data_IF_089680322869
#
_entry.id   IF_089680322869
#
_cell.length_a   1.000
_cell.length_b   1.000
_cell.length_c   1.000
_cell.angle_alpha   90.00
_cell.angle_beta   90.00
_cell.angle_gamma   90.00
#
_symmetry.space_group_name_H-M   'P 1'
#
loop_
_entity.id
_entity.type
_entity.pdbx_description
1 polymer ?
#
# COMPACT_ATOMS: atom_id res chain seq x y z
N UNK A 1 14.71 -0.26 23.16
CA UNK A 1 15.81 -0.35 21.46
C UNK A 1 14.74 0.19 20.26
N UNK A 2 15.45 0.80 19.47
CA UNK A 2 14.79 2.20 18.48
C UNK A 2 14.25 1.38 17.34
N UNK A 3 12.99 2.23 17.66
CA UNK A 3 11.96 2.30 16.22
C UNK A 3 12.75 2.68 15.10
N UNK A 4 13.42 2.05 14.13
CA UNK A 4 13.97 2.49 13.10
C UNK A 4 12.90 3.98 12.80
N UNK A 5 13.01 5.29 12.53
CA UNK A 5 12.61 6.22 12.86
C UNK A 5 11.80 6.23 11.41
N UNK A 6 12.56 5.63 10.27
CA UNK A 6 11.48 5.20 9.05
C UNK A 6 9.98 4.70 9.27
N UNK A 7 10.14 3.01 10.21
CA UNK A 7 8.99 2.15 9.96
C UNK A 7 8.07 3.24 10.82
N UNK A 8 8.41 3.78 11.55
CA UNK A 8 7.36 4.74 12.15
C UNK A 8 6.47 5.67 11.31
N UNK A 9 7.32 6.18 10.22
CA UNK A 9 7.23 7.14 9.54
C UNK A 9 6.00 6.57 8.47
N UNK A 10 6.45 4.66 8.00
CA UNK A 10 5.93 4.59 7.26
C UNK A 10 4.32 4.37 7.79
N UNK A 11 4.56 3.67 9.13
CA UNK A 11 3.08 3.30 9.90
C UNK A 11 2.48 4.42 10.07
N UNK A 12 3.04 5.28 10.53
CA UNK A 12 1.91 6.51 10.31
C UNK A 12 1.28 7.41 8.95
N UNK A 13 2.47 7.03 7.92
CA UNK A 13 1.95 7.47 6.71
C UNK A 13 0.19 6.06 6.29
N UNK A 14 0.97 4.78 6.69
CA UNK A 14 -0.29 3.81 6.53
C UNK A 14 -1.18 4.03 7.68
N UNK A 15 -1.63 4.55 8.53
CA UNK A 15 -2.44 5.22 9.47
C UNK A 15 -3.49 6.16 8.92
N UNK A 16 -2.74 6.73 8.33
CA UNK A 16 -3.45 8.17 7.30
C UNK A 16 -4.35 7.58 6.06
N UNK A 17 -3.51 6.79 5.40
CA UNK A 17 -4.37 6.46 4.26
C UNK A 17 -5.37 5.04 4.74
N UNK A 18 -5.00 4.48 5.91
CA UNK A 18 -6.16 3.51 6.73
C UNK A 18 -7.63 4.47 6.65
N UNK A 19 -7.32 5.12 7.85
CA UNK A 19 -8.25 6.64 8.34
C UNK A 19 -8.97 6.98 7.34
N UNK A 20 -7.91 7.33 5.77
CA UNK A 20 -8.85 8.33 5.32
C UNK A 20 -9.80 7.20 4.45
N UNK A 21 -9.39 5.54 4.13
CA UNK A 21 -10.23 4.67 3.36
C UNK A 21 -11.37 4.53 4.56
N UNK A 22 -11.10 4.69 6.22
CA UNK A 22 -12.36 4.35 6.91
C UNK A 22 -13.22 5.37 6.85
N UNK A 23 -12.84 6.60 6.39
CA UNK A 23 -13.52 7.91 6.37
C UNK A 23 -14.24 7.69 5.04
N UNK A 24 -13.81 7.25 3.49
CA UNK A 24 -14.57 7.34 2.34
C UNK A 24 -15.16 5.70 2.20
N UNK A 25 -16.68 5.86 2.70
CA UNK A 25 -17.54 5.18 2.04
C UNK A 25 -16.71 4.55 0.51
N UNK A 26 -16.29 4.82 -0.49
CA UNK A 26 -15.84 4.50 -1.46
C UNK A 26 -14.72 3.78 -1.57
N UNK A 27 -13.72 3.96 -0.63
CA UNK A 27 -12.54 3.14 -0.18
C UNK A 27 -12.68 1.39 -0.71
N UNK A 28 -11.76 1.33 -1.77
CA UNK A 28 -11.87 0.01 -2.50
C UNK A 28 -10.80 -0.69 -1.94
N UNK A 29 -10.71 -0.51 -1.03
CA UNK A 29 -9.25 -1.36 0.04
C UNK A 29 -9.53 -1.84 0.97
N UNK A 30 -9.57 -2.69 1.62
CA UNK A 30 -9.60 -3.46 2.47
C UNK A 30 -8.23 -4.47 3.29
N UNK A 31 -8.56 -5.02 4.78
CA UNK A 31 -7.23 -5.94 5.30
C UNK A 31 -6.35 -5.82 4.83
N UNK A 32 -6.03 -4.36 5.64
CA UNK A 32 -4.95 -3.74 6.14
C UNK A 32 -3.92 -4.84 6.80
N UNK A 33 -2.94 -5.41 6.27
CA UNK A 33 -1.55 -6.43 7.52
C UNK A 33 -0.08 -5.44 7.16
N UNK A 34 0.59 -5.36 8.18
CA UNK A 34 1.60 -4.89 8.45
C UNK A 34 2.40 -5.76 8.55
N UNK A 35 3.53 -6.50 8.27
CA UNK A 35 4.52 -7.44 8.84
C UNK A 35 5.86 -7.60 8.03
N UNK A 36 6.89 -7.42 8.98
CA UNK A 36 7.91 -7.70 8.27
C UNK A 36 8.72 -6.62 7.38
N UNK A 37 7.69 -5.34 7.74
CA UNK A 37 8.47 -4.13 6.53
C UNK A 37 7.83 -4.45 5.07
N UNK A 38 6.81 -5.22 5.52
CA UNK A 38 5.73 -5.82 4.64
C UNK A 38 4.31 -4.98 4.83
N UNK A 39 3.90 -4.20 3.91
CA UNK A 39 2.47 -4.17 3.91
C UNK A 39 1.33 -4.29 3.07
N UNK A 40 0.55 -5.30 3.43
CA UNK A 40 -0.70 -5.91 2.62
C UNK A 40 -1.85 -5.48 2.68
N UNK A 41 -2.57 -5.49 1.81
CA UNK A 41 -4.18 -4.60 1.31
C UNK A 41 -4.67 -5.71 0.47
N UNK A 42 -6.15 -5.47 1.03
CA UNK A 42 -6.36 -6.48 -0.19
C UNK A 42 -7.13 -5.29 -1.02
N UNK A 43 -7.58 -5.25 -2.42
CA UNK A 43 -8.22 -4.45 -3.27
C UNK A 43 -9.39 -5.01 -3.27
N UNK A 44 -11.00 -4.37 -3.24
CA UNK A 44 -12.12 -5.11 -3.43
C UNK A 44 -13.01 -4.55 -4.48
N UNK A 45 -12.29 -4.02 -4.85
CA UNK A 45 -13.25 -2.72 -6.30
C UNK A 45 -12.95 -3.23 -7.57
N UNK A 46 -12.21 -4.32 -7.55
CA UNK A 46 -12.20 -5.41 -8.86
C UNK A 46 -11.91 -7.00 -8.68
N UNK A 47 -11.61 -7.70 -9.65
CA UNK A 47 -11.02 -8.80 -9.02
C UNK A 47 -9.71 -8.42 -7.80
N UNK A 48 -10.13 -10.06 -7.11
CA UNK A 48 -9.59 -9.83 -5.98
C UNK A 48 -8.27 -9.95 -6.25
N UNK A 49 -7.18 -8.76 -6.53
CA UNK A 49 -6.21 -8.35 -5.98
C UNK A 49 -5.53 -8.05 -4.59
N UNK A 50 -5.08 -8.80 -3.71
CA UNK A 50 -4.14 -9.14 -2.66
C UNK A 50 -3.06 -7.93 -3.26
N UNK A 51 -2.69 -6.45 -2.84
CA UNK A 51 -1.58 -5.99 -3.34
C UNK A 51 -0.55 -5.53 -2.15
N UNK A 52 0.94 -5.82 -2.05
CA UNK A 52 1.65 -6.05 -1.47
C UNK A 52 3.18 -5.21 -1.28
N UNK A 53 2.99 -4.14 -0.68
CA UNK A 53 4.18 -3.24 -0.45
C UNK A 53 5.35 -3.24 0.21
N UNK A 54 6.16 -3.81 -0.52
CA UNK A 54 7.40 -3.90 0.55
C UNK A 54 8.29 -2.72 0.62
N UNK A 55 8.56 -2.57 1.31
CA UNK A 55 9.39 -0.95 2.21
C UNK A 55 11.19 -1.73 2.05
N UNK A 56 12.12 -0.63 1.20
CA UNK A 56 13.31 -1.57 0.83
C UNK A 56 14.21 -0.27 1.98
N UNK A 57 15.07 -0.61 2.63
CA UNK A 57 16.14 0.03 3.27
C UNK A 57 16.55 1.70 2.37
N UNK A 58 16.40 1.19 1.06
CA UNK A 58 16.89 2.44 0.04
C UNK A 58 15.78 3.49 -0.09
N UNK A 59 14.51 3.72 0.36
CA UNK A 59 13.27 4.64 -0.14
C UNK A 59 12.62 3.95 -1.30
N UNK A 60 12.98 2.95 -1.66
CA UNK A 60 11.98 2.37 -2.58
C UNK A 60 10.75 1.65 -2.08
N UNK A 61 9.75 1.82 -2.74
CA UNK A 61 8.27 0.82 -2.25
C UNK A 61 8.42 0.00 -3.39
N UNK A 62 8.28 -1.43 -3.13
CA UNK A 62 7.62 -2.19 -4.36
C UNK A 62 6.30 -2.19 -4.12
N UNK A 63 5.93 -2.69 -5.20
CA UNK A 63 4.10 -2.95 -5.22
C UNK A 63 4.30 -4.13 -6.01
N UNK A 64 3.09 -4.93 -5.26
CA UNK A 64 3.26 -6.49 -6.04
C UNK A 64 1.69 -6.78 -6.32
N UNK A 65 1.27 -7.39 -6.74
CA UNK A 65 -0.11 -7.74 -6.55
C UNK A 65 -0.24 -9.29 -7.18
N UNK A 66 -1.23 -10.04 -5.71
CA UNK A 66 -1.12 -11.71 -6.03
C UNK A 66 -1.38 -12.31 -7.64
N UNK A 67 -2.50 -11.15 -8.13
CA UNK A 67 -2.60 -11.94 -9.34
C UNK A 67 -1.15 -12.22 -10.62
N UNK A 68 -0.11 -11.42 -10.13
CA UNK A 68 0.78 -11.10 -11.02
C UNK A 68 1.99 -10.72 -10.29
N UNK A 69 2.83 -11.51 -9.69
CA UNK A 69 4.05 -11.17 -9.52
C UNK A 69 5.26 -10.75 -9.68
N UNK A 70 5.06 -10.44 -11.51
CA UNK A 70 5.96 -10.15 -12.44
C UNK A 70 5.50 -8.02 -12.46
N UNK A 71 4.16 -7.82 -12.29
CA UNK A 71 4.12 -6.38 -11.64
C UNK A 71 4.56 -5.64 -10.79
N UNK A 72 5.41 -5.85 -10.88
CA UNK A 72 6.52 -5.06 -9.27
C UNK A 72 6.44 -3.84 -9.41
N UNK A 73 5.58 -2.96 -9.14
CA UNK A 73 5.91 -1.62 -9.31
C UNK A 73 6.93 -1.07 -8.24
N UNK A 74 7.81 -0.66 -8.56
CA UNK A 74 9.02 -0.03 -7.75
C UNK A 74 8.94 1.49 -7.99
N UNK A 75 8.96 1.95 -6.90
CA UNK A 75 8.54 3.59 -6.82
C UNK A 75 8.84 4.39 -5.53
N UNK A 76 9.71 5.39 -5.43
CA UNK A 76 10.05 6.02 -4.66
C UNK A 76 9.19 7.63 -3.89
N UNK A 77 7.88 7.33 -4.39
CA UNK A 77 6.58 8.56 -3.88
C UNK A 77 5.89 8.36 -2.50
N UNK A 78 5.83 8.92 -1.78
CA UNK A 78 5.14 8.73 -0.41
C UNK A 78 3.89 7.74 -0.57
N UNK A 79 3.78 6.91 0.67
CA UNK A 79 3.07 5.54 0.51
C UNK A 79 1.21 6.46 -0.08
N UNK A 80 0.81 7.52 0.58
CA UNK A 80 -0.34 7.81 0.09
C UNK A 80 -0.48 8.20 -1.07
N UNK A 81 0.65 8.54 -1.94
CA UNK A 81 0.63 9.22 -3.15
C UNK A 81 0.41 7.89 -4.29
N UNK A 82 1.45 6.79 -3.39
CA UNK A 82 1.15 5.39 -4.10
C UNK A 82 -0.17 4.74 -4.07
N UNK A 83 -1.29 4.92 -2.61
CA UNK A 83 -2.15 4.54 -2.61
C UNK A 83 -2.98 4.97 -3.46
N UNK A 84 -3.52 6.54 -3.72
CA UNK A 84 -4.03 7.66 -4.88
C UNK A 84 -4.18 6.75 -6.23
N UNK A 85 -2.57 6.52 -6.60
CA UNK A 85 -2.24 6.24 -7.65
C UNK A 85 -2.85 4.93 -8.17
N UNK A 86 -2.56 4.05 -7.19
CA UNK A 86 -3.27 2.27 -7.41
C UNK A 86 -4.50 2.66 -7.58
N UNK A 87 -5.52 3.67 -6.53
CA UNK A 87 -6.64 3.84 -6.40
C UNK A 87 -7.12 4.75 -7.61
N UNK A 88 -6.75 5.17 -8.39
CA UNK A 88 -7.04 6.02 -9.89
C UNK A 88 -6.55 4.83 -10.81
N UNK A 89 -5.60 4.51 -10.70
CA UNK A 89 -5.36 3.13 -11.83
C UNK A 89 -6.06 1.81 -11.99
N UNK A 90 -6.91 1.39 -10.66
CA UNK A 90 -7.69 0.13 -11.28
C UNK A 90 -9.24 0.58 -11.35
N UNK A 91 -9.41 2.51 -11.61
CA UNK A 91 -10.29 3.00 -12.52
C UNK A 91 -10.15 3.04 -13.61
N UNK A 92 -9.37 2.61 -14.79
CA UNK A 92 -9.19 2.50 -15.86
C UNK A 92 -8.88 0.87 -16.47
N UNK A 93 -10.35 0.69 -16.77
CA UNK A 93 -10.43 -0.68 -17.79
C UNK A 93 -11.60 -0.77 -18.35
#
# INVERSE_FOLDING_TARGET
MGMCSRQERIQKDIDVVIQKCKADKDCLFADFRYSDSTFTFTYIGGPRSVLQFHFSHHYNTYVSSSDNDEDVLVTTEPIPIIFQRIAAGVKTQ
#
